data_IF_739043950232
#
_entry.id   IF_739043950232
#
_cell.length_a   1.000
_cell.length_b   1.000
_cell.length_c   1.000
_cell.angle_alpha   90.00
_cell.angle_beta   90.00
_cell.angle_gamma   90.00
#
_symmetry.space_group_name_H-M   'P 1'
#
loop_
_entity.id
_entity.type
_entity.pdbx_description
1 polymer ?
#
# COMPACT_ATOMS: atom_id res chain seq x y z
N UNK A 1 -3.11 2.51 2.64
CA UNK A 1 -2.56 2.86 1.56
C UNK A 1 -1.89 3.94 1.38
N UNK A 2 -0.92 4.54 0.69
CA UNK A 2 -0.19 6.03 0.38
C UNK A 2 -0.38 6.44 -0.85
N UNK A 3 -0.32 7.79 -0.80
CA UNK A 3 -0.40 8.40 -1.91
C UNK A 3 0.89 9.32 -2.16
N UNK A 4 0.81 9.03 -3.17
CA UNK A 4 2.44 10.33 -3.56
C UNK A 4 1.96 11.53 -4.64
N UNK A 5 2.82 12.24 -4.01
CA UNK A 5 2.15 13.30 -5.45
C UNK A 5 3.67 13.62 -6.20
N UNK A 6 3.72 13.27 -7.46
CA UNK A 6 4.84 14.33 -8.08
C UNK A 6 4.04 15.10 -9.53
N UNK A 7 4.80 16.38 -9.75
CA UNK A 7 4.23 17.04 -10.88
C UNK A 7 5.14 16.73 -12.36
N UNK A 8 6.24 16.28 -11.81
CA UNK A 8 6.92 16.10 -13.52
C UNK A 8 7.45 14.13 -14.02
N UNK A 9 7.71 14.22 -15.14
CA UNK A 9 8.28 13.03 -15.80
C UNK A 9 9.29 12.30 -15.46
N UNK A 10 10.49 13.40 -14.92
CA UNK A 10 11.73 13.38 -14.29
C UNK A 10 11.66 13.09 -12.94
N UNK A 11 10.61 12.98 -12.32
CA UNK A 11 10.67 12.76 -10.93
C UNK A 11 9.88 11.35 -10.69
N UNK A 12 9.89 10.85 -11.55
CA UNK A 12 9.05 9.58 -11.65
C UNK A 12 9.72 8.43 -11.09
N UNK A 13 11.15 8.01 -11.86
CA UNK A 13 12.27 7.50 -11.22
C UNK A 13 12.53 7.16 -9.61
N UNK A 14 12.71 8.89 -8.98
CA UNK A 14 12.96 8.95 -8.13
C UNK A 14 11.88 8.91 -7.16
N UNK A 15 10.60 9.12 -7.42
CA UNK A 15 9.20 8.54 -7.14
C UNK A 15 8.76 7.10 -6.87
N UNK A 16 9.27 6.67 -7.64
CA UNK A 16 9.22 5.08 -7.59
C UNK A 16 10.65 4.78 -6.58
N UNK A 17 11.42 4.74 -6.41
CA UNK A 17 13.08 4.73 -5.60
C UNK A 17 12.03 5.02 -4.23
N UNK A 18 11.76 6.36 -4.01
CA UNK A 18 11.39 6.47 -2.74
C UNK A 18 10.41 5.49 -2.20
N UNK A 19 9.28 5.33 -2.90
CA UNK A 19 8.30 4.83 -2.64
C UNK A 19 8.68 2.73 -2.43
N UNK A 20 9.91 2.58 -3.15
CA UNK A 20 10.41 1.34 -2.69
C UNK A 20 10.72 1.46 -0.87
N UNK A 21 11.73 2.33 -1.04
CA UNK A 21 12.28 2.21 0.11
C UNK A 21 11.20 2.51 1.52
N UNK A 22 10.39 3.75 1.20
CA UNK A 22 8.82 3.44 2.53
C UNK A 22 8.73 2.42 2.60
N UNK A 23 8.19 1.64 1.38
CA UNK A 23 7.07 0.41 1.79
C UNK A 23 8.38 -1.12 2.00
N UNK A 24 9.20 -0.80 1.89
CA UNK A 24 10.47 -1.60 2.48
C UNK A 24 10.07 -1.10 4.13
N UNK A 25 10.44 0.00 4.20
CA UNK A 25 10.50 0.05 5.93
C UNK A 25 8.57 -0.21 6.63
N UNK A 26 8.17 0.23 6.00
CA UNK A 26 6.71 0.09 6.15
C UNK A 26 6.53 -1.42 6.50
N UNK A 27 6.68 -2.20 5.22
CA UNK A 27 6.87 -3.81 5.84
C UNK A 27 7.49 -4.15 6.57
N UNK A 28 9.07 -3.92 6.87
CA UNK A 28 10.18 -3.92 7.99
C UNK A 28 9.26 -4.00 9.34
N UNK A 29 8.45 -3.05 9.68
CA UNK A 29 7.71 -2.60 10.90
C UNK A 29 6.48 -3.33 11.01
N UNK A 30 5.92 -3.75 10.15
CA UNK A 30 4.36 -4.69 10.54
C UNK A 30 5.27 -6.17 10.62
N UNK A 31 6.53 -6.83 9.83
CA UNK A 31 7.17 -7.60 10.49
C UNK A 31 7.55 -7.46 12.12
N UNK A 32 8.24 -6.27 12.41
CA UNK A 32 8.42 -6.34 13.75
C UNK A 32 6.93 -6.56 14.59
N UNK A 33 6.19 -5.50 14.46
CA UNK A 33 4.92 -5.95 14.92
C UNK A 33 4.18 -7.24 15.06
N UNK A 34 4.62 -7.78 14.01
CA UNK A 34 3.82 -9.56 13.69
C UNK A 34 4.33 -9.92 14.83
N UNK A 35 6.21 -9.77 14.35
CA UNK A 35 7.57 -10.69 15.76
C UNK A 35 6.99 -10.09 17.23
N UNK A 36 6.68 -9.44 17.59
CA UNK A 36 6.06 -8.84 19.03
C UNK A 36 4.62 -9.50 19.38
N UNK A 37 3.74 -9.49 18.50
CA UNK A 37 2.27 -10.01 18.30
C UNK A 37 2.47 -11.92 18.45
N UNK A 38 3.62 -12.34 17.97
CA UNK A 38 3.78 -14.07 18.16
C UNK A 38 3.12 -14.55 16.90
N UNK A 39 3.28 -14.12 15.55
CA UNK A 39 2.15 -14.17 14.83
C UNK A 39 3.34 -14.43 13.27
N UNK A 40 4.44 -13.54 13.18
CA UNK A 40 5.42 -13.67 12.39
C UNK A 40 5.39 -15.10 11.68
N UNK A 41 5.48 -15.24 10.20
CA UNK A 41 5.38 -15.95 9.24
C UNK A 41 3.90 -16.84 9.13
N UNK A 42 2.85 -16.93 10.52
CA UNK A 42 1.70 -17.89 10.23
C UNK A 42 0.95 -17.59 9.00
N UNK A 43 0.96 -16.05 8.29
CA UNK A 43 0.21 -15.57 7.87
C UNK A 43 0.90 -14.77 6.92
N UNK A 44 0.83 -14.32 5.24
CA UNK A 44 1.93 -12.99 4.56
C UNK A 44 1.16 -11.90 4.54
N UNK A 45 1.99 -11.24 5.21
CA UNK A 45 1.40 -10.00 4.91
C UNK A 45 0.46 -9.61 3.57
N UNK A 46 -0.47 -9.14 3.86
CA UNK A 46 -1.15 -8.57 2.10
C UNK A 46 -0.09 -7.97 1.28
N UNK A 47 -0.29 -8.15 0.12
CA UNK A 47 0.06 -7.13 -0.86
C UNK A 47 -0.60 -5.44 -1.01
N UNK A 48 0.11 -4.60 -1.12
CA UNK A 48 -0.12 -3.44 -0.60
C UNK A 48 -0.12 -2.33 -1.61
N UNK A 49 -0.97 -1.93 -1.47
CA UNK A 49 -1.25 -0.86 -2.97
C UNK A 49 -1.10 1.14 -2.44
N UNK A 50 -0.09 1.13 -3.41
CA UNK A 50 0.12 2.99 -3.29
C UNK A 50 -0.28 3.09 -4.31
N UNK A 51 -0.96 4.48 -4.10
CA UNK A 51 -1.14 5.54 -5.30
C UNK A 51 -0.09 6.26 -5.74
N UNK A 52 0.13 6.68 -6.83
CA UNK A 52 0.83 7.70 -7.12
C UNK A 52 0.15 8.76 -8.16
N UNK A 53 0.26 10.01 -7.77
CA UNK A 53 -0.38 10.64 -8.42
C UNK A 53 0.69 12.05 -9.60
N UNK A 54 0.63 12.16 -10.30
CA UNK A 54 1.41 13.11 -11.44
C UNK A 54 1.13 13.86 -11.97
N UNK A 55 0.71 15.23 -11.62
CA UNK A 55 -0.32 16.04 -12.31
C UNK A 55 -1.56 15.99 -12.37
N UNK A 56 -2.11 14.99 -13.55
CA UNK A 56 -3.47 14.68 -13.15
C UNK A 56 -3.40 13.34 -13.72
N UNK A 57 -2.32 12.49 -13.79
CA UNK A 57 -2.58 11.34 -14.30
C UNK A 57 -2.06 10.82 -12.64
N UNK A 58 -3.00 9.30 -12.57
CA UNK A 58 -3.06 8.72 -11.23
C UNK A 58 -2.57 6.86 -11.71
N UNK A 59 -1.82 6.24 -10.90
CA UNK A 59 -1.02 5.24 -11.17
C UNK A 59 -1.00 4.03 -10.28
N UNK A 60 -1.68 3.77 -9.81
CA UNK A 60 -1.78 2.18 -8.93
C UNK A 60 -0.37 1.48 -8.66
N UNK A 61 0.19 1.40 -7.55
CA UNK A 61 1.61 0.31 -7.69
C UNK A 61 1.02 -0.85 -6.67
N UNK A 62 1.24 -2.52 -6.91
CA UNK A 62 1.04 -2.96 -5.68
C UNK A 62 2.30 -3.93 -5.76
N UNK A 63 2.67 -3.58 -4.29
CA UNK A 63 3.91 -3.93 -3.98
C UNK A 63 4.06 -5.33 -2.83
N UNK A 64 4.81 -6.00 -2.89
CA UNK A 64 4.55 -7.80 -2.08
C UNK A 64 5.62 -7.81 -0.95
N UNK A 65 5.53 -8.42 0.25
CA UNK A 65 6.47 -8.44 1.11
C UNK A 65 7.12 -9.76 0.37
N UNK A 66 8.51 -9.14 -0.10
CA UNK A 66 9.87 -10.57 -0.21
C UNK A 66 11.02 -10.48 1.35
N UNK A 67 11.36 -11.46 1.31
CA UNK A 67 12.27 -11.82 2.37
C UNK A 67 13.52 -10.60 2.51
N UNK A 68 14.14 -10.42 1.33
CA UNK A 68 14.79 -9.08 1.45
C UNK A 68 14.33 -7.53 1.14
N UNK A 69 12.47 -7.40 1.21
CA UNK A 69 12.32 -5.74 1.37
C UNK A 69 10.60 -6.02 0.78
N UNK A 70 10.52 -4.96 0.07
CA UNK A 70 9.10 -5.00 -0.71
C UNK A 70 9.88 -5.38 -2.27
N UNK A 71 8.68 -5.93 -3.09
CA UNK A 71 8.65 -5.79 -4.49
C UNK A 71 7.84 -5.43 -5.18
N UNK A 72 8.04 -4.87 -6.20
CA UNK A 72 6.81 -4.16 -7.09
C UNK A 72 6.25 -5.43 -7.59
N UNK A 73 4.95 -5.80 -8.17
CA UNK A 73 4.31 -6.64 -8.70
C UNK A 73 4.12 -6.07 -9.72
N UNK A 74 3.21 -4.86 -10.11
CA UNK A 74 2.67 -4.44 -11.21
C UNK A 74 2.56 -3.00 -10.71
N UNK A 75 1.92 -2.06 -11.81
CA UNK A 75 1.45 -1.09 -11.76
C UNK A 75 0.57 -0.48 -13.51
N UNK A 76 -0.53 0.13 -12.57
CA UNK A 76 -1.60 0.12 -13.53
C UNK A 76 -1.95 1.33 -13.40
N UNK A 77 -2.33 1.95 -14.79
CA UNK A 77 -2.83 3.60 -14.94
C UNK A 77 -3.86 3.55 -14.44
N UNK A 78 -4.40 4.06 -13.56
CA UNK A 78 -5.95 4.15 -13.36
C UNK A 78 -6.74 4.94 -13.63
N UNK A 79 -6.42 6.39 -14.44
CA UNK A 79 -7.15 6.88 -15.06
C UNK A 79 -6.08 8.50 -14.97
N UNK A 80 -6.87 9.63 -15.22
CA UNK A 80 -6.30 10.87 -15.12
C UNK A 80 -7.94 11.88 -14.14
N UNK A 81 -7.54 13.23 -13.72
CA UNK A 81 -8.62 13.92 -13.74
C UNK A 81 -8.49 14.97 -14.55
N UNK A 82 -8.05 14.70 -15.70
CA UNK A 82 -7.83 16.11 -16.42
C UNK A 82 -9.56 16.81 -17.21
N UNK A 83 -10.37 15.50 -16.73
CA UNK A 83 -11.97 15.42 -17.49
C UNK A 83 -12.47 14.70 -16.56
N UNK A 84 -14.17 15.02 -16.60
CA UNK A 84 -15.15 14.76 -15.98
C UNK A 84 -15.40 12.76 -15.97
N UNK A 85 -15.10 12.47 -17.13
CA UNK A 85 -15.55 10.87 -17.27
C UNK A 85 -14.05 10.67 -16.46
N UNK A 86 -12.76 11.03 -17.25
CA UNK A 86 -11.64 10.00 -16.51
C UNK A 86 -11.65 10.45 -14.87
N UNK A 87 -11.93 11.73 -14.31
CA UNK A 87 -12.18 11.42 -12.89
C UNK A 87 -13.36 10.32 -11.90
N UNK A 88 -13.94 9.87 -12.90
CA UNK A 88 -14.72 9.40 -12.08
C UNK A 88 -14.51 8.20 -12.12
N UNK A 89 -13.49 7.62 -13.34
CA UNK A 89 -12.87 6.03 -13.52
C UNK A 89 -11.82 6.11 -12.34
N UNK A 90 -11.14 7.18 -11.66
CA UNK A 90 -10.49 7.67 -10.58
C UNK A 90 -11.11 7.28 -9.21
N UNK A 91 -12.06 8.06 -9.46
CA UNK A 91 -13.10 8.10 -8.41
C UNK A 91 -13.38 6.45 -7.58
N UNK A 92 -13.71 5.52 -8.50
CA UNK A 92 -14.21 4.43 -7.97
C UNK A 92 -12.94 3.71 -8.14
N UNK A 93 -11.82 3.93 -8.76
CA UNK A 93 -10.97 3.06 -8.08
C UNK A 93 -10.69 3.57 -7.19
N UNK A 94 -10.49 4.57 -6.31
CA UNK A 94 -10.16 4.76 -4.93
C UNK A 94 -11.00 4.31 -4.08
N UNK A 95 -12.11 4.30 -4.72
CA UNK A 95 -13.50 3.43 -3.46
C UNK A 95 -13.04 1.97 -3.28
N UNK A 96 -12.98 1.25 -4.63
CA UNK A 96 -12.35 -0.12 -4.59
C UNK A 96 -11.53 -0.33 -3.59
N UNK A 97 -10.11 0.58 -3.65
CA UNK A 97 -8.64 0.45 -3.05
C UNK A 97 -9.73 0.35 -1.14
N UNK A 98 -10.32 1.51 -0.89
CA UNK A 98 -10.62 1.91 0.35
C UNK A 98 -11.75 0.47 1.05
N UNK A 99 -12.57 -0.30 0.29
CA UNK A 99 -12.96 -1.36 0.48
C UNK A 99 -12.60 -2.00 0.85
N UNK A 100 -11.41 -2.37 0.23
CA UNK A 100 -10.42 -3.29 -0.04
C UNK A 100 -9.28 -3.50 1.66
N UNK A 101 -8.95 -1.97 1.76
CA UNK A 101 -8.60 -1.85 2.90
C UNK A 101 -9.38 -1.95 4.10
N UNK A 102 -10.80 -1.78 4.51
CA UNK A 102 -11.62 -2.01 5.28
C UNK A 102 -12.10 -3.63 5.19
N UNK A 103 -11.77 -4.21 4.25
CA UNK A 103 -12.63 -5.74 3.80
C UNK A 103 -11.40 -6.63 4.31
N UNK A 104 -9.97 -6.62 3.64
CA UNK A 104 -9.11 -7.31 4.06
C UNK A 104 -8.03 -7.02 4.39
N UNK A 105 -7.49 -5.77 4.51
CA UNK A 105 -6.18 -5.37 5.21
C UNK A 105 -6.36 -5.70 6.59
N UNK A 106 -7.51 -4.17 7.17
CA UNK A 106 -7.83 -4.15 8.47
C UNK A 106 -8.03 -4.82 9.37
N UNK A 107 -9.13 -6.22 9.07
CA UNK A 107 -9.51 -7.03 9.59
C UNK A 107 -7.88 -8.57 9.64
N UNK A 108 -7.48 -7.86 8.98
CA UNK A 108 -5.68 -8.57 9.40
C UNK A 108 -4.86 -8.47 9.85
N UNK A 109 -4.89 -7.10 9.86
CA UNK A 109 -3.89 -6.02 10.76
C UNK A 109 -4.67 -6.51 12.02
N UNK A 110 -5.64 -6.23 12.40
CA UNK A 110 -6.85 -6.34 13.71
C UNK A 110 -6.30 -7.59 14.59
N UNK A 111 -6.45 -8.49 13.58
CA UNK A 111 -6.64 -10.01 14.03
C UNK A 111 -5.01 -10.69 14.43
N UNK A 112 -4.17 -10.11 13.16
CA UNK A 112 -2.84 -10.87 13.38
C UNK A 112 -1.83 -9.70 14.47
N UNK A 113 -2.37 -8.54 14.73
CA UNK A 113 -1.24 -7.54 15.18
C UNK A 113 -1.50 -6.94 16.40
N UNK A 114 -2.95 -6.48 16.21
CA UNK A 114 -3.85 -5.95 17.47
C UNK A 114 -4.06 -6.53 18.48
N UNK A 115 -5.43 -7.45 17.92
CA UNK A 115 -5.44 -8.37 19.23
C UNK A 115 -4.46 -9.28 19.97
N UNK A 116 -3.41 -9.73 19.08
CA UNK A 116 -2.22 -10.28 20.05
C UNK A 116 -1.77 -9.31 20.68
N UNK A 117 -1.35 -7.92 20.48
CA UNK A 117 -0.69 -7.11 21.09
C UNK A 117 -1.25 -6.58 22.17
N UNK A 118 -2.77 -6.41 22.01
CA UNK A 118 -3.40 -6.08 23.57
C UNK A 118 -3.61 -7.35 24.21
N UNK A 119 -3.89 -8.72 23.96
CA UNK A 119 -3.93 -9.65 24.87
C UNK A 119 -2.65 -10.01 25.89
N UNK A 120 -1.34 -9.69 24.77
CA UNK A 120 -0.46 -9.49 25.94
C UNK A 120 -0.09 -8.67 26.90
N UNK A 121 -0.83 -7.32 26.52
CA UNK A 121 -0.73 -5.83 27.50
C UNK A 121 -1.66 -6.04 28.73
N UNK A 122 -2.74 -6.60 28.80
CA UNK A 122 -3.43 -7.04 29.73
C UNK A 122 -2.94 -8.09 30.72
#
# INVERSE_FOLDING_TARGET
MHIETKLTGEGWRAAQSQLSLWVTRHIAKLRELLALAGQLGKIPIPVLPVVVVQGHDWTCLFFEDRFDGARLLSGYSVGSTKNMVDAQAVFAALQFLMDWIQTKYRPWFDEMILQPLLAKAS
#
